data_IF_244985043443
#
_entry.id   IF_244985043443
#
_cell.length_a   1.000
_cell.length_b   1.000
_cell.length_c   1.000
_cell.angle_alpha   90.00
_cell.angle_beta   90.00
_cell.angle_gamma   90.00
#
_symmetry.space_group_name_H-M   'P 1'
#
loop_
_entity.id
_entity.type
_entity.pdbx_description
1 polymer ?
#
# COMPACT_ATOMS: atom_id res chain seq x y z
N UNK A 1 46.87 47.73 15.29
CA UNK A 1 46.10 47.95 14.53
C UNK A 1 46.73 48.31 12.75
N UNK A 2 46.74 46.64 12.52
CA UNK A 2 47.87 46.63 12.02
C UNK A 2 46.94 45.83 10.39
N UNK A 3 47.47 45.80 9.36
CA UNK A 3 47.54 45.07 7.61
C UNK A 3 45.66 45.13 7.15
N UNK A 4 45.61 45.87 6.05
CA UNK A 4 46.10 45.35 4.59
C UNK A 4 45.03 44.13 4.12
N UNK A 5 44.50 44.40 2.87
CA UNK A 5 44.54 43.37 1.80
C UNK A 5 43.33 42.19 1.96
N UNK A 6 42.57 41.64 0.85
CA UNK A 6 42.81 41.93 -0.92
C UNK A 6 40.96 41.40 -1.27
N UNK A 7 41.14 41.53 -2.59
CA UNK A 7 40.05 41.33 -3.80
C UNK A 7 39.45 39.66 -3.89
N UNK A 8 38.54 39.55 -3.97
CA UNK A 8 38.18 38.73 -4.93
C UNK A 8 36.24 37.97 -5.46
N UNK A 9 36.23 39.15 -6.73
CA UNK A 9 35.24 39.02 -6.97
C UNK A 9 35.48 38.39 -8.83
N UNK A 10 35.03 37.12 -9.13
CA UNK A 10 35.04 36.40 -10.00
C UNK A 10 33.82 36.37 -11.32
N UNK A 11 33.31 37.01 -11.73
CA UNK A 11 32.40 36.66 -12.31
C UNK A 11 33.19 35.91 -13.80
N UNK A 12 32.81 34.84 -14.73
CA UNK A 12 33.36 34.67 -15.65
C UNK A 12 32.06 33.81 -16.61
N UNK A 13 31.31 34.51 -17.42
CA UNK A 13 30.98 34.21 -18.49
C UNK A 13 31.79 33.83 -19.52
N UNK A 14 31.57 32.67 -20.24
CA UNK A 14 32.17 32.27 -21.84
C UNK A 14 31.08 31.09 -22.29
N UNK A 15 31.35 31.15 -23.74
CA UNK A 15 30.15 31.11 -24.41
C UNK A 15 29.54 29.95 -25.33
N UNK A 16 28.70 29.70 -25.82
CA UNK A 16 28.11 29.13 -27.28
C UNK A 16 29.35 28.61 -28.15
N UNK A 17 29.22 26.92 -28.58
CA UNK A 17 29.59 26.68 -29.61
C UNK A 17 29.17 25.26 -30.01
N UNK A 18 28.15 24.78 -30.93
CA UNK A 18 27.78 23.36 -31.56
C UNK A 18 28.76 22.52 -32.23
N UNK A 19 28.31 21.52 -32.27
CA UNK A 19 28.61 20.59 -33.26
C UNK A 19 27.91 19.43 -32.97
N UNK A 20 27.01 18.76 -34.75
CA UNK A 20 26.49 17.72 -34.61
C UNK A 20 27.44 16.54 -35.00
N UNK A 21 26.68 15.40 -34.24
CA UNK A 21 27.07 14.42 -34.73
C UNK A 21 26.12 13.25 -34.38
N UNK A 22 24.85 12.98 -35.33
CA UNK A 22 23.86 11.47 -34.97
C UNK A 22 24.68 10.56 -35.54
N UNK A 23 24.33 9.50 -34.38
CA UNK A 23 24.76 7.77 -34.55
C UNK A 23 23.66 7.51 -33.78
N UNK A 24 22.40 7.07 -34.55
CA UNK A 24 22.05 5.67 -33.72
C UNK A 24 22.38 4.77 -33.33
N UNK A 25 22.50 4.34 -32.19
CA UNK A 25 22.56 2.47 -31.78
C UNK A 25 22.03 2.53 -30.11
N UNK A 26 20.54 2.15 -30.22
CA UNK A 26 19.96 1.70 -29.09
C UNK A 26 20.38 0.55 -28.56
N UNK A 27 20.40 1.04 -27.05
CA UNK A 27 20.88 -0.24 -25.74
C UNK A 27 19.44 -1.13 -25.63
N UNK A 28 19.85 -2.43 -26.16
CA UNK A 28 19.05 -3.30 -26.24
C UNK A 28 19.31 -3.49 -24.17
N UNK A 29 17.65 -3.45 -23.74
CA UNK A 29 17.17 -3.68 -22.47
C UNK A 29 17.47 -5.33 -22.05
N UNK A 30 18.32 -5.20 -21.87
CA UNK A 30 18.45 -6.85 -21.23
C UNK A 30 17.63 -6.71 -19.88
N UNK A 31 16.49 -7.35 -20.03
CA UNK A 31 14.94 -7.56 -19.12
C UNK A 31 15.63 -8.70 -18.87
N UNK A 32 16.99 -8.87 -17.38
CA UNK A 32 16.89 -9.55 -16.50
C UNK A 32 15.50 -9.73 -15.56
N UNK A 33 14.13 -10.68 -15.87
CA UNK A 33 13.28 -10.71 -15.28
C UNK A 33 13.45 -11.06 -13.03
N UNK A 34 13.93 -10.06 -12.62
CA UNK A 34 13.92 -9.93 -11.26
C UNK A 34 12.90 -10.37 -10.72
N UNK A 35 11.93 -11.91 -10.35
CA UNK A 35 11.29 -12.15 -9.61
C UNK A 35 11.08 -10.86 -8.03
N UNK A 36 9.98 -9.68 -8.10
CA UNK A 36 10.26 -9.21 -7.11
C UNK A 36 9.42 -10.11 -6.01
N UNK A 37 10.12 -11.12 -5.06
CA UNK A 37 9.32 -11.95 -3.87
C UNK A 37 9.41 -10.90 -2.80
N UNK A 38 8.06 -10.90 -2.58
CA UNK A 38 7.73 -10.22 -1.51
C UNK A 38 9.08 -10.50 -0.34
N UNK A 39 9.16 -9.54 0.93
CA UNK A 39 9.81 -10.15 2.01
C UNK A 39 9.41 -10.99 2.71
N UNK A 40 7.59 -11.09 2.53
CA UNK A 40 6.28 -11.73 3.40
C UNK A 40 6.42 -13.11 2.51
N UNK A 41 7.29 -13.86 1.20
CA UNK A 41 7.01 -14.89 0.79
C UNK A 41 8.00 -15.68 1.37
N UNK A 42 8.83 -15.15 2.02
CA UNK A 42 10.28 -16.24 2.91
C UNK A 42 9.71 -16.86 4.31
N UNK A 43 8.16 -16.16 4.30
CA UNK A 43 7.70 -16.55 5.90
C UNK A 43 6.85 -17.98 5.43
N UNK A 44 7.28 -19.27 5.47
CA UNK A 44 7.33 -20.42 6.17
C UNK A 44 7.46 -21.71 5.24
N UNK A 45 8.66 -22.42 5.52
CA UNK A 45 9.63 -23.11 5.00
C UNK A 45 8.49 -24.60 5.10
N UNK A 46 7.61 -24.30 6.42
CA UNK A 46 6.67 -25.58 7.13
C UNK A 46 5.68 -25.69 6.45
N UNK A 47 5.07 -24.65 5.87
CA UNK A 47 3.61 -25.39 4.90
C UNK A 47 4.22 -25.97 3.64
N UNK A 48 5.00 -26.52 3.41
CA UNK A 48 5.21 -27.04 1.69
C UNK A 48 5.35 -28.78 2.49
N UNK A 49 5.47 -29.31 3.61
CA UNK A 49 6.02 -30.38 4.04
C UNK A 49 4.11 -31.33 4.80
N UNK A 50 3.29 -31.10 4.30
CA UNK A 50 2.32 -31.85 4.40
C UNK A 50 1.36 -32.37 3.84
N UNK A 51 2.21 -33.15 2.66
CA UNK A 51 1.41 -34.11 1.96
C UNK A 51 2.40 -35.62 1.79
N UNK A 52 2.24 -36.06 2.80
CA UNK A 52 2.73 -37.21 2.82
C UNK A 52 2.38 -37.89 4.05
N UNK A 53 2.02 -39.22 4.36
CA UNK A 53 1.90 -40.03 5.58
C UNK A 53 3.08 -40.50 5.90
N UNK A 54 3.49 -40.43 6.95
CA UNK A 54 4.98 -40.73 7.55
C UNK A 54 5.01 -41.96 8.62
N UNK A 55 5.22 -43.19 8.36
CA UNK A 55 5.14 -43.91 9.13
C UNK A 55 6.00 -43.99 10.20
N UNK A 56 6.01 -43.80 11.48
CA UNK A 56 7.20 -43.59 11.95
C UNK A 56 7.02 -44.92 12.87
N UNK A 57 7.65 -46.32 12.85
CA UNK A 57 7.94 -47.32 13.84
C UNK A 57 9.57 -47.48 14.54
N UNK A 58 9.04 -46.79 16.05
CA UNK A 58 9.56 -47.75 16.83
C UNK A 58 9.57 -49.19 17.41
N UNK A 59 11.01 -49.28 17.21
CA UNK A 59 10.94 -50.28 18.14
C UNK A 59 11.63 -50.64 19.77
N UNK A 60 10.40 -50.48 20.86
CA UNK A 60 11.15 -50.97 21.98
C UNK A 60 10.83 -52.46 22.44
N UNK A 61 12.28 -52.94 23.06
CA UNK A 61 12.46 -54.50 23.38
C UNK A 61 11.44 -55.31 23.78
N UNK A 62 10.08 -54.35 24.23
CA UNK A 62 8.82 -55.67 24.53
C UNK A 62 7.78 -55.81 23.43
N UNK A 63 7.47 -56.89 23.31
CA UNK A 63 7.33 -57.02 22.08
C UNK A 63 5.53 -56.46 21.89
N UNK A 64 5.39 -54.94 21.95
CA UNK A 64 3.54 -54.83 21.84
C UNK A 64 4.09 -53.69 20.66
N UNK A 65 3.36 -53.99 19.58
CA UNK A 65 2.98 -52.95 18.29
C UNK A 65 1.80 -51.73 18.93
N UNK A 66 2.36 -51.17 19.57
CA UNK A 66 1.41 -49.79 19.88
C UNK A 66 1.60 -49.19 18.29
N UNK A 67 0.10 -49.18 17.14
CA UNK A 67 -0.09 -47.82 16.50
C UNK A 67 -0.44 -46.73 16.91
N UNK A 68 0.27 -45.93 17.19
CA UNK A 68 -0.25 -44.32 17.13
C UNK A 68 -0.79 -43.59 15.61
N UNK A 69 -2.33 -44.24 15.86
CA UNK A 69 -3.18 -43.26 14.47
C UNK A 69 -3.03 -41.75 15.27
N UNK A 70 -2.07 -41.22 14.67
CA UNK A 70 -2.87 -39.15 14.77
C UNK A 70 -4.07 -38.73 13.72
N UNK A 71 -4.78 -38.40 14.76
CA UNK A 71 -5.95 -38.32 13.97
C UNK A 71 -5.46 -37.18 13.11
N UNK A 72 -5.76 -36.90 11.86
CA UNK A 72 -6.14 -35.42 11.47
C UNK A 72 -6.75 -34.65 12.42
N UNK A 73 -6.48 -33.11 12.27
CA UNK A 73 -6.83 -32.12 12.58
C UNK A 73 -8.20 -31.97 11.88
N UNK A 74 -9.39 -31.86 12.62
CA UNK A 74 -10.43 -31.26 12.09
C UNK A 74 -10.42 -29.76 11.39
N UNK A 75 -10.99 -29.55 10.52
CA UNK A 75 -11.08 -28.26 9.65
C UNK A 75 -11.22 -27.24 10.34
N UNK A 76 -11.95 -26.89 11.62
CA UNK A 76 -12.03 -26.27 12.90
C UNK A 76 -10.65 -26.11 13.35
N UNK A 77 -9.78 -27.21 14.00
CA UNK A 77 -8.09 -27.34 14.14
C UNK A 77 -7.62 -26.58 13.43
N UNK A 78 -7.67 -26.87 12.24
CA UNK A 78 -6.53 -26.22 11.40
C UNK A 78 -6.78 -25.14 11.04
N UNK A 79 -7.86 -24.30 11.80
CA UNK A 79 -8.45 -22.88 11.31
C UNK A 79 -7.43 -22.26 12.38
N UNK A 80 -8.13 -22.86 13.81
CA UNK A 80 -7.73 -22.18 15.06
C UNK A 80 -6.87 -21.97 15.22
N UNK A 81 -5.90 -23.34 14.47
CA UNK A 81 -4.32 -23.13 14.74
C UNK A 81 -3.51 -22.55 13.72
N UNK A 82 -3.89 -22.23 12.57
CA UNK A 82 -3.30 -20.65 11.76
C UNK A 82 -3.68 -19.60 12.48
N UNK A 83 -4.81 -19.46 13.06
CA UNK A 83 -5.57 -18.01 13.60
C UNK A 83 -4.51 -17.93 14.84
N UNK A 84 -3.90 -18.90 15.89
CA UNK A 84 -3.13 -18.73 16.98
C UNK A 84 -1.54 -18.66 15.95
N UNK A 85 -1.14 -19.28 14.66
CA UNK A 85 0.10 -18.70 14.43
C UNK A 85 0.22 -17.97 13.98
N UNK A 86 -0.44 -17.13 13.13
CA UNK A 86 -0.73 -15.41 13.15
C UNK A 86 -1.01 -14.10 13.76
N UNK A 87 -1.76 -14.84 14.84
CA UNK A 87 -1.67 -14.02 16.37
C UNK A 87 -0.60 -13.73 16.77
N UNK A 88 0.54 -15.28 16.87
CA UNK A 88 1.89 -14.97 17.51
C UNK A 88 2.62 -14.53 16.48
N UNK A 89 2.79 -14.57 15.04
CA UNK A 89 3.41 -13.71 14.03
C UNK A 89 2.98 -12.10 14.65
N UNK A 90 1.96 -11.84 14.53
CA UNK A 90 1.79 -10.23 14.69
C UNK A 90 2.29 -9.88 15.98
N UNK A 91 1.94 -10.26 17.35
CA UNK A 91 2.56 -9.89 18.86
C UNK A 91 3.89 -9.49 17.82
N UNK A 92 4.68 -10.64 17.63
CA UNK A 92 6.45 -10.50 17.57
C UNK A 92 6.91 -9.50 16.55
N UNK A 93 6.12 -9.26 15.51
CA UNK A 93 5.83 -7.86 14.64
C UNK A 93 5.55 -7.01 15.82
N UNK A 94 4.92 -6.64 16.59
CA UNK A 94 4.57 -5.51 17.10
C UNK A 94 5.38 -5.15 18.29
N UNK A 95 6.16 -6.29 19.07
CA UNK A 95 7.07 -6.62 19.94
C UNK A 95 8.65 -5.70 18.89
N UNK A 96 9.04 -6.44 18.11
CA UNK A 96 10.12 -5.86 17.40
C UNK A 96 10.14 -4.06 16.81
N UNK A 97 8.76 -3.78 16.23
CA UNK A 97 8.53 -2.59 16.09
C UNK A 97 8.52 -1.55 17.28
N UNK A 98 8.33 -2.14 18.69
CA UNK A 98 8.07 -1.44 19.74
C UNK A 98 9.30 -1.13 20.27
N UNK A 99 10.31 -2.13 20.19
CA UNK A 99 11.59 -1.82 20.19
C UNK A 99 12.46 -0.56 19.99
N UNK A 100 12.00 -0.79 17.99
CA UNK A 100 12.25 0.58 17.21
C UNK A 100 11.83 1.84 17.78
N UNK A 101 10.67 1.82 18.03
CA UNK A 101 10.41 3.37 18.91
C UNK A 101 10.64 3.69 19.71
N UNK A 102 11.57 2.64 20.61
CA UNK A 102 11.70 2.95 21.95
C UNK A 102 13.23 3.54 21.40
N UNK A 103 13.94 3.01 20.45
CA UNK A 103 14.98 3.76 20.37
C UNK A 103 15.03 4.93 19.32
N UNK A 104 14.03 5.36 18.97
CA UNK A 104 13.58 6.44 18.25
C UNK A 104 13.50 7.72 19.12
N UNK A 105 12.90 7.20 20.50
CA UNK A 105 12.21 8.29 21.56
C UNK A 105 13.73 8.79 22.67
N UNK A 106 14.35 7.41 22.55
CA UNK A 106 15.87 7.64 23.11
C UNK A 106 16.97 8.81 22.04
N UNK A 107 16.64 8.59 20.76
CA UNK A 107 17.73 9.25 19.79
C UNK A 107 17.33 10.44 19.82
N UNK A 108 15.83 10.65 20.30
CA UNK A 108 15.40 12.64 19.31
C UNK A 108 15.66 12.95 21.39
N UNK A 109 16.09 12.32 22.33
CA UNK A 109 16.51 12.98 23.34
C UNK A 109 15.42 13.26 24.43
N UNK A 110 14.32 12.18 24.09
CA UNK A 110 13.29 12.27 25.13
C UNK A 110 13.51 10.93 25.86
N UNK A 111 13.06 11.14 27.52
CA UNK A 111 13.12 10.15 28.55
C UNK A 111 11.97 9.16 28.47
N UNK A 112 11.99 7.84 27.80
CA UNK A 112 11.07 6.99 27.69
C UNK A 112 10.21 6.54 28.54
N UNK A 113 11.00 6.61 30.33
CA UNK A 113 10.63 6.49 31.74
C UNK A 113 9.24 7.25 31.89
N UNK A 114 9.56 8.36 31.50
CA UNK A 114 8.21 9.55 31.73
C UNK A 114 6.94 8.71 31.57
N UNK A 115 5.92 9.26 32.82
CA UNK A 115 4.49 8.74 32.49
C UNK A 115 3.54 8.12 31.81
N UNK A 116 3.76 9.25 30.68
CA UNK A 116 3.63 9.75 29.32
C UNK A 116 3.73 8.70 28.32
N UNK A 117 5.05 8.08 28.12
CA UNK A 117 6.13 7.68 27.12
C UNK A 117 6.26 5.96 27.35
N UNK A 118 5.60 5.40 28.82
CA UNK A 118 5.90 4.09 28.96
C UNK A 118 5.39 3.23 28.00
N UNK A 119 4.17 3.66 27.48
CA UNK A 119 3.19 2.75 26.41
C UNK A 119 3.22 3.42 25.40
N UNK A 120 4.46 4.43 24.84
CA UNK A 120 4.62 4.81 23.65
C UNK A 120 4.76 3.99 22.50
N UNK A 121 5.73 3.44 22.43
CA UNK A 121 6.42 2.34 22.00
C UNK A 121 5.57 1.43 21.18
N UNK A 122 4.61 0.76 22.46
CA UNK A 122 3.60 -0.18 21.53
C UNK A 122 2.10 0.60 21.12
N UNK A 123 2.02 1.61 21.56
CA UNK A 123 1.06 2.56 20.62
C UNK A 123 1.60 2.80 19.44
N UNK A 124 2.71 3.15 19.29
CA UNK A 124 3.23 3.41 18.10
C UNK A 124 3.18 2.18 17.51
N UNK A 125 3.77 0.99 17.59
CA UNK A 125 3.92 0.16 16.85
C UNK A 125 2.35 -0.57 16.29
N UNK A 126 1.19 -0.60 17.40
CA UNK A 126 -0.32 -0.91 17.24
C UNK A 126 -0.20 -0.05 15.87
N UNK A 127 -0.25 1.45 16.04
CA UNK A 127 -0.62 2.34 15.05
C UNK A 127 0.29 1.93 13.81
N UNK A 128 1.31 1.53 13.51
CA UNK A 128 2.23 1.22 12.72
C UNK A 128 1.31 0.42 11.58
N UNK A 129 1.26 -0.98 12.24
CA UNK A 129 0.68 -1.41 11.71
C UNK A 129 -0.65 -1.88 11.12
N UNK A 130 -1.73 -1.30 12.33
CA UNK A 130 -2.76 -0.79 11.39
C UNK A 130 -2.52 0.27 10.22
N UNK A 131 -1.96 1.60 10.46
CA UNK A 131 -1.59 2.41 8.82
C UNK A 131 -1.06 1.40 7.80
N UNK A 132 -0.39 -0.06 7.65
CA UNK A 132 -0.62 -0.31 6.79
C UNK A 132 -0.85 -1.46 6.75
N UNK A 133 -1.81 -2.21 7.28
CA UNK A 133 -2.78 -3.55 7.09
C UNK A 133 -3.19 -4.06 5.62
N UNK A 134 -2.67 -2.87 4.99
CA UNK A 134 -3.58 -3.09 3.73
C UNK A 134 -2.49 -4.06 2.62
N UNK A 135 -0.95 -4.07 3.46
CA UNK A 135 -0.68 -5.55 2.85
C UNK A 135 -0.84 -7.11 2.85
N UNK A 136 -1.66 -6.56 4.26
CA UNK A 136 -1.92 -8.60 4.04
C UNK A 136 -3.53 -8.65 3.64
N UNK A 137 -3.91 -7.67 3.09
CA UNK A 137 -5.63 -7.82 2.08
C UNK A 137 -5.29 -8.34 1.30
N UNK A 138 -6.30 -9.46 0.61
CA UNK A 138 -6.33 -9.13 -1.09
C UNK A 138 -7.33 -9.12 -1.39
N UNK A 139 -7.39 -8.41 -2.39
CA UNK A 139 -8.64 -7.30 -3.35
C UNK A 139 -9.67 -8.59 -3.41
N UNK A 140 -9.25 -9.79 -4.06
CA UNK A 140 -10.10 -10.70 -4.21
C UNK A 140 -11.29 -11.01 -2.60
N UNK A 141 -10.11 -11.40 -1.55
CA UNK A 141 -11.65 -11.60 -0.64
C UNK A 141 -12.48 -9.99 0.05
N UNK A 142 -11.51 -9.22 -1.05
CA UNK A 142 -12.13 -7.53 -0.21
C UNK A 142 -13.83 -7.53 -1.33
N UNK A 143 -13.86 -8.09 -2.55
CA UNK A 143 -14.78 -8.07 -3.35
C UNK A 143 -15.74 -9.34 -3.12
N UNK A 144 -15.04 -10.75 -2.93
CA UNK A 144 -15.91 -11.49 -2.73
C UNK A 144 -17.30 -11.34 -2.03
N UNK A 145 -18.17 -11.77 -2.84
CA UNK A 145 -19.74 -11.36 -2.47
C UNK A 145 -20.80 -10.62 -2.27
N UNK A 146 -20.36 -9.59 -3.37
CA UNK A 146 -20.49 -8.64 -3.84
C UNK A 146 -20.32 -7.72 -5.29
N UNK A 147 -20.36 -8.74 -6.38
CA UNK A 147 -20.71 -8.58 -7.21
C UNK A 147 -21.70 -8.83 -7.99
N UNK A 148 -22.77 -7.98 -8.77
CA UNK A 148 -23.74 -8.46 -9.05
C UNK A 148 -24.37 -8.10 -10.59
N UNK A 149 -24.92 -9.12 -10.99
CA UNK A 149 -25.24 -8.64 -12.38
C UNK A 149 -26.99 -7.85 -12.24
N UNK A 150 -26.40 -6.56 -13.85
CA UNK A 150 -27.56 -5.64 -13.17
C UNK A 150 -27.74 -5.20 -14.64
N UNK A 151 -28.42 -4.74 -15.40
CA UNK A 151 -28.81 -4.33 -16.94
C UNK A 151 -28.54 -2.63 -16.06
N UNK A 152 -27.37 -2.43 -15.66
CA UNK A 152 -27.13 -0.78 -15.39
C UNK A 152 -25.61 -0.55 -16.73
N UNK A 153 -26.34 0.11 -17.55
CA UNK A 153 -25.32 0.84 -18.44
C UNK A 153 -24.77 2.11 -18.50
N UNK A 154 -24.86 3.10 -17.32
CA UNK A 154 -25.14 3.93 -17.22
C UNK A 154 -23.97 4.39 -16.10
N UNK A 155 -23.28 5.58 -15.94
CA UNK A 155 -22.17 6.04 -14.69
C UNK A 155 -22.75 5.86 -13.56
N UNK A 156 -21.59 4.84 -12.77
CA UNK A 156 -21.60 5.06 -11.32
C UNK A 156 -20.90 5.66 -11.02
N UNK A 157 -20.97 6.73 -9.85
CA UNK A 157 -19.94 7.61 -8.94
C UNK A 157 -20.46 7.55 -7.56
N UNK A 158 -19.12 7.03 -6.50
CA UNK A 158 -18.78 7.22 -5.51
C UNK A 158 -18.10 8.75 -5.06
N UNK A 159 -18.76 9.67 -4.39
CA UNK A 159 -17.83 10.23 -4.41
C UNK A 159 -17.77 10.44 -2.81
N UNK A 160 -16.11 11.35 -2.73
CA UNK A 160 -16.26 12.17 -1.11
C UNK A 160 -15.87 10.97 -0.15
N UNK A 161 -15.00 9.80 -0.39
CA UNK A 161 -14.40 8.47 0.32
C UNK A 161 -13.43 9.46 0.69
N UNK A 162 -13.29 9.35 2.35
CA UNK A 162 -12.48 9.47 3.12
C UNK A 162 -10.80 8.93 2.91
N UNK A 163 -10.10 9.62 2.79
CA UNK A 163 -8.45 8.48 2.87
C UNK A 163 -7.43 8.97 3.61
N UNK A 164 -6.57 7.89 4.49
CA UNK A 164 -5.78 7.81 5.15
C UNK A 164 -4.46 7.44 4.51
N UNK A 165 -3.19 7.65 4.44
CA UNK A 165 -2.22 6.87 3.94
C UNK A 165 -0.83 7.80 4.60
N UNK A 166 0.33 7.05 4.31
CA UNK A 166 1.21 7.42 5.11
C UNK A 166 2.41 7.35 3.39
N UNK A 167 3.72 8.60 3.34
CA UNK A 167 4.40 9.35 2.62
C UNK A 167 5.11 8.08 2.56
N UNK A 168 5.78 7.12 1.53
CA UNK A 168 6.79 6.58 1.82
C UNK A 168 8.17 7.39 2.25
N UNK A 169 8.41 8.09 1.56
CA UNK A 169 9.30 9.15 1.40
C UNK A 169 10.02 9.70 3.40
N UNK A 170 8.61 9.32 3.90
CA UNK A 170 8.82 10.67 5.46
C UNK A 170 8.37 9.51 6.04
N UNK A 171 7.04 8.40 6.00
CA UNK A 171 6.50 8.34 6.73
C UNK A 171 5.40 8.99 8.05
N UNK A 172 5.06 9.81 6.95
CA UNK A 172 4.48 10.85 7.88
C UNK A 172 2.75 10.58 6.65
N UNK A 173 1.48 10.80 7.20
CA UNK A 173 0.50 11.11 6.93
C UNK A 173 0.36 12.04 5.74
N UNK A 174 -0.35 11.40 4.21
CA UNK A 174 -1.02 12.30 4.07
C UNK A 174 -2.85 11.63 3.82
N UNK A 175 -3.68 12.33 3.19
CA UNK A 175 -4.88 12.14 3.71
C UNK A 175 -5.81 13.50 2.92
N UNK A 176 -6.98 12.84 2.71
CA UNK A 176 -8.14 13.61 1.83
C UNK A 176 -9.32 12.49 1.32
N UNK A 177 -9.27 12.90 0.25
CA UNK A 177 -10.82 12.29 -0.69
C UNK A 177 -10.72 12.06 -1.69
N UNK A 178 -11.08 10.50 -2.15
CA UNK A 178 -11.33 9.85 -3.44
C UNK A 178 -12.87 9.71 -4.11
N UNK A 179 -12.64 10.05 -5.39
CA UNK A 179 -13.69 9.59 -6.15
C UNK A 179 -13.62 9.12 -7.25
N UNK A 180 -14.54 7.82 -7.37
CA UNK A 180 -14.51 7.02 -8.22
C UNK A 180 -15.64 6.70 -8.82
N UNK A 181 -15.63 6.64 -10.46
CA UNK A 181 -16.43 6.42 -11.40
C UNK A 181 -16.28 5.27 -12.02
N UNK A 182 -17.20 4.62 -12.25
CA UNK A 182 -17.04 3.62 -13.96
C UNK A 182 -18.43 3.42 -14.57
N UNK A 183 -18.37 3.11 -15.77
CA UNK A 183 -19.12 2.65 -16.44
C UNK A 183 -19.37 0.70 -16.66
N UNK A 184 -20.67 0.40 -16.51
CA UNK A 184 -20.44 -1.23 -15.79
C UNK A 184 -20.33 -1.95 -17.00
N UNK A 185 -20.34 -3.27 -17.25
CA UNK A 185 -20.56 -4.15 -18.03
C UNK A 185 -21.04 -5.33 -17.81
N UNK A 186 -22.47 -5.08 -17.15
CA UNK A 186 -23.29 -6.39 -16.70
C UNK A 186 -23.08 -6.67 -15.44
N UNK A 187 -21.99 -6.14 -15.18
CA UNK A 187 -21.40 -6.68 -13.39
C UNK A 187 -21.38 -4.71 -13.06
N UNK A 188 -21.75 -4.68 -11.38
CA UNK A 188 -21.99 -3.82 -10.48
C UNK A 188 -21.05 -4.24 -9.35
N UNK A 189 -20.58 -3.66 -8.81
CA UNK A 189 -19.45 -3.78 -7.73
C UNK A 189 -20.43 -2.91 -6.72
N UNK A 190 -20.77 -3.96 -5.73
CA UNK A 190 -21.30 -3.03 -4.04
C UNK A 190 -20.65 -2.08 -4.14
N UNK A 191 -21.43 -0.75 -3.44
CA UNK A 191 -20.84 0.87 -2.93
C UNK A 191 -19.48 0.86 -1.88
N UNK A 192 -20.26 -0.17 -0.92
CA UNK A 192 -19.10 -0.40 0.03
C UNK A 192 -17.81 -1.25 -0.25
N UNK A 193 -17.75 -2.10 -1.40
CA UNK A 193 -16.77 -2.80 -1.88
C UNK A 193 -15.69 -1.27 -2.12
N UNK A 194 -16.14 -0.45 -2.95
CA UNK A 194 -14.93 0.27 -3.27
C UNK A 194 -14.39 1.19 -2.54
N UNK A 195 -15.58 1.51 -1.44
CA UNK A 195 -14.90 1.80 -0.42
C UNK A 195 -13.30 1.32 0.31
N UNK A 196 -13.78 -0.08 0.40
CA UNK A 196 -12.48 -0.93 0.92
C UNK A 196 -11.22 -1.35 -0.37
N UNK A 197 -11.66 -1.39 -1.26
CA UNK A 197 -10.57 -1.24 -2.35
C UNK A 197 -9.84 0.11 -1.91
N UNK A 198 -10.21 1.44 -2.11
CA UNK A 198 -9.04 2.29 -1.56
C UNK A 198 -8.82 2.09 -0.41
N UNK A 199 -9.61 1.57 0.75
CA UNK A 199 -8.64 1.24 1.97
C UNK A 199 -7.55 0.33 1.67
N UNK A 200 -7.64 -1.05 1.12
CA UNK A 200 -6.35 -1.96 0.98
C UNK A 200 -5.16 -1.11 0.47
N UNK A 201 -5.24 0.11 -0.46
CA UNK A 201 -4.48 0.52 -0.90
C UNK A 201 -3.68 1.55 -0.27
N UNK A 202 -4.74 2.26 0.58
CA UNK A 202 -4.24 3.38 1.28
C UNK A 202 -3.51 3.14 2.51
N UNK A 203 -4.40 2.04 2.99
CA UNK A 203 -3.27 1.51 4.11
C UNK A 203 -1.92 0.75 3.89
N UNK A 204 -1.01 1.72 3.26
CA UNK A 204 0.17 0.98 2.77
C UNK A 204 1.12 2.55 3.01
N UNK A 205 2.31 1.95 2.94
CA UNK A 205 3.26 3.21 2.29
C UNK A 205 2.98 3.77 0.77
N UNK A 206 2.78 4.63 0.38
CA UNK A 206 2.66 5.32 -0.72
C UNK A 206 3.12 6.37 -1.13
N UNK A 207 2.88 6.55 -2.85
CA UNK A 207 2.79 7.55 -3.68
C UNK A 207 1.40 8.09 -4.11
N UNK A 208 1.23 8.99 -3.85
CA UNK A 208 -0.33 9.32 -4.07
C UNK A 208 -1.07 9.24 -5.67
N UNK A 209 -0.09 9.12 -6.92
CA UNK A 209 -0.14 8.94 -8.18
C UNK A 209 0.01 7.20 -8.34
N UNK A 210 0.70 6.61 -7.55
CA UNK A 210 0.55 5.20 -7.51
C UNK A 210 -0.88 4.36 -6.83
N UNK A 211 -1.13 5.67 -5.50
CA UNK A 211 -2.33 5.02 -4.89
C UNK A 211 -3.51 4.77 -5.97
N UNK A 212 -3.50 6.20 -6.85
CA UNK A 212 -4.76 6.82 -7.86
C UNK A 212 -4.92 5.63 -8.56
N UNK A 213 -3.94 5.23 -9.51
CA UNK A 213 -3.77 4.05 -10.46
C UNK A 213 -4.31 2.91 -9.85
N UNK A 214 -3.54 2.32 -8.65
CA UNK A 214 -3.87 0.63 -8.04
C UNK A 214 -4.85 0.68 -8.10
N UNK A 215 -5.71 1.96 -7.55
CA UNK A 215 -7.41 1.79 -7.26
C UNK A 215 -8.10 1.54 -8.33
N UNK A 216 -7.83 2.24 -9.62
CA UNK A 216 -8.21 1.92 -10.99
C UNK A 216 -8.41 0.83 -11.73
N UNK A 217 -7.09 0.33 -11.27
CA UNK A 217 -6.66 -0.67 -11.97
C UNK A 217 -7.32 -2.17 -11.30
N UNK A 218 -7.32 -2.14 -9.77
CA UNK A 218 -7.91 -3.09 -8.98
C UNK A 218 -9.57 -2.77 -9.66
N UNK A 219 -10.47 -2.02 -9.57
CA UNK A 219 -11.90 -1.76 -9.38
C UNK A 219 -11.93 -2.48 -11.25
N UNK A 220 -11.19 -2.51 -12.52
CA UNK A 220 -11.01 -2.79 -13.54
C UNK A 220 -11.04 -4.15 -13.47
N UNK A 221 -10.05 -4.79 -12.84
CA UNK A 221 -9.65 -6.34 -12.72
C UNK A 221 -11.11 -6.89 -11.99
N UNK A 222 -11.61 -6.48 -11.17
CA UNK A 222 -12.68 -7.10 -10.20
C UNK A 222 -14.09 -7.10 -11.12
N UNK A 223 -14.34 -6.61 -12.06
CA UNK A 223 -15.42 -5.97 -12.48
C UNK A 223 -15.30 -6.06 -14.22
N UNK A 224 -14.35 -5.50 -14.80
CA UNK A 224 -14.00 -5.50 -15.97
C UNK A 224 -15.07 -4.73 -16.95
N UNK A 225 -15.14 -3.20 -16.35
CA UNK A 225 -16.37 -2.65 -17.39
C UNK A 225 -15.57 -2.21 -17.87
N UNK A 226 -16.22 -1.04 -18.89
CA UNK A 226 -16.18 -0.21 -19.72
C UNK A 226 -15.06 0.88 -19.38
N UNK A 227 -14.82 1.68 -18.29
CA UNK A 227 -14.04 2.10 -18.26
C UNK A 227 -14.08 2.23 -16.13
N UNK A 228 -13.38 3.26 -16.08
CA UNK A 228 -12.65 3.26 -14.62
C UNK A 228 -12.11 4.90 -14.57
N UNK A 229 -12.44 5.64 -13.60
CA UNK A 229 -12.08 6.69 -13.39
C UNK A 229 -11.71 6.93 -11.77
N UNK A 230 -10.62 7.65 -11.25
CA UNK A 230 -10.16 7.80 -10.30
C UNK A 230 -9.65 8.87 -10.02
N UNK A 231 -10.18 9.94 -9.18
CA UNK A 231 -9.47 10.78 -8.67
C UNK A 231 -9.14 11.46 -7.14
N UNK A 232 -7.97 11.63 -6.96
CA UNK A 232 -7.58 11.28 -5.54
C UNK A 232 -7.10 13.58 -5.50
N UNK A 233 -7.74 13.77 -4.02
CA UNK A 233 -7.19 15.12 -3.74
C UNK A 233 -6.93 14.99 -2.74
N UNK A 234 -5.34 15.39 -1.38
CA UNK A 234 -5.13 15.28 -0.21
C UNK A 234 -4.16 16.40 -0.53
N UNK A 235 -3.92 16.66 1.70
CA UNK A 235 -3.21 17.21 2.07
C UNK A 235 -2.11 16.19 2.52
N UNK A 236 -0.88 16.64 1.92
CA UNK A 236 0.56 16.09 2.50
C UNK A 236 1.40 16.69 3.86
N UNK A 237 1.10 16.00 4.75
CA UNK A 237 2.28 16.94 6.42
C UNK A 237 2.99 16.67 6.04
N UNK A 238 3.65 16.10 4.98
CA UNK A 238 5.66 16.32 5.13
C UNK A 238 5.67 17.62 3.69
N UNK A 239 4.41 18.63 3.62
CA UNK A 239 4.53 19.74 3.12
C UNK A 239 4.31 21.01 4.03
N UNK A 240 3.26 20.37 4.65
CA UNK A 240 2.79 21.44 5.60
C UNK A 240 3.29 21.46 6.96
N UNK A 241 3.85 20.59 7.56
CA UNK A 241 4.31 20.74 9.11
C UNK A 241 6.24 20.83 9.09
N UNK A 242 6.74 20.71 7.82
CA UNK A 242 7.99 20.93 7.81
C UNK A 242 8.08 21.00 5.96
N UNK A 243 9.60 21.37 6.05
CA UNK A 243 9.97 21.32 4.37
C UNK A 243 9.39 22.41 3.58
N UNK A 244 8.92 22.80 2.77
CA UNK A 244 8.29 23.89 2.27
C UNK A 244 7.19 24.64 3.15
N UNK A 245 6.49 23.48 4.21
CA UNK A 245 5.20 24.49 4.90
C UNK A 245 4.16 25.44 4.22
N UNK A 246 3.49 24.61 3.43
CA UNK A 246 2.40 25.32 2.39
C UNK A 246 1.34 24.76 2.97
N UNK A 247 0.62 25.13 3.87
CA UNK A 247 -0.76 25.19 4.35
C UNK A 247 -1.65 24.99 3.49
N UNK A 248 -1.75 25.54 2.55
CA UNK A 248 -3.19 25.69 1.80
C UNK A 248 -2.80 24.73 0.29
N UNK A 249 -1.11 24.20 0.22
CA UNK A 249 -1.13 22.95 -1.24
C UNK A 249 -1.94 21.66 -0.86
N UNK A 250 -2.54 21.56 -2.24
CA UNK A 250 -2.87 20.02 -2.51
C UNK A 250 -2.52 19.50 -3.60
N UNK A 251 -2.99 18.28 -3.36
CA UNK A 251 -2.26 17.66 -4.92
C UNK A 251 -3.68 16.60 -5.39
N UNK A 252 -3.56 17.15 -6.36
CA UNK A 252 -4.78 16.58 -7.04
C UNK A 252 -4.25 15.30 -7.91
N UNK A 253 -4.44 13.63 -8.13
CA UNK A 253 -3.88 13.04 -8.98
C UNK A 253 -5.04 12.48 -9.66
N UNK A 254 -5.63 11.78 -11.09
CA UNK A 254 -5.91 11.01 -11.14
C UNK A 254 -5.89 9.82 -12.30
N UNK A 255 -6.43 8.45 -12.38
CA UNK A 255 -6.43 7.68 -13.17
C UNK A 255 -7.56 7.54 -14.02
N UNK A 256 -7.53 7.44 -15.37
CA UNK A 256 -8.63 7.12 -16.62
C UNK A 256 -8.32 6.32 -17.27
N UNK A 257 -9.24 4.95 -17.09
CA UNK A 257 -9.05 3.65 -18.02
C UNK A 257 -10.37 3.79 -18.84
N UNK A 258 -10.30 2.67 -19.82
CA UNK A 258 -11.08 2.42 -21.16
C UNK A 258 -11.93 3.60 -21.15
N UNK A 259 -13.15 3.51 -21.52
CA UNK A 259 -13.88 5.10 -22.29
C UNK A 259 -14.06 5.91 -21.57
N UNK A 260 -12.99 6.49 -20.11
CA UNK A 260 -12.74 7.67 -19.43
C UNK A 260 -11.79 8.20 -19.91
N UNK A 261 -10.60 7.16 -20.63
CA UNK A 261 -9.61 8.01 -21.30
C UNK A 261 -9.65 8.41 -22.60
N UNK A 262 -10.45 7.35 -22.79
CA UNK A 262 -10.89 7.69 -25.08
C UNK A 262 -11.92 8.09 -25.30
N UNK A 263 -13.04 8.52 -24.48
CA UNK A 263 -13.69 9.64 -25.03
C UNK A 263 -13.60 10.55 -23.82
N UNK A 264 -13.90 12.04 -24.40
CA UNK A 264 -13.65 12.93 -23.43
C UNK A 264 -14.57 13.49 -22.89
N UNK A 265 -15.81 13.09 -23.18
CA UNK A 265 -17.40 13.51 -22.55
C UNK A 265 -17.44 12.96 -21.63
N UNK A 266 -17.30 11.25 -21.97
CA UNK A 266 -17.73 10.72 -20.62
C UNK A 266 -16.93 11.21 -19.11
N UNK A 267 -15.31 11.27 -19.97
CA UNK A 267 -14.35 11.72 -18.73
C UNK A 267 -15.27 13.85 -18.22
N UNK A 268 -15.57 14.46 -18.78
CA UNK A 268 -15.92 15.66 -18.35
C UNK A 268 -17.14 15.30 -17.41
N UNK A 269 -17.68 14.32 -18.14
CA UNK A 269 -19.27 14.10 -17.22
C UNK A 269 -18.99 13.83 -15.96
N UNK A 270 -17.54 12.84 -15.78
CA UNK A 270 -16.98 12.06 -14.37
C UNK A 270 -16.55 13.63 -13.89
N UNK A 271 -15.65 14.26 -14.15
CA UNK A 271 -15.10 15.58 -13.72
C UNK A 271 -16.25 16.20 -13.15
N UNK A 272 -17.61 16.60 -13.70
CA UNK A 272 -18.48 17.06 -12.97
C UNK A 272 -19.12 16.51 -12.18
N UNK A 273 -19.42 15.20 -12.27
CA UNK A 273 -20.15 14.08 -11.22
C UNK A 273 -19.13 14.26 -9.90
N UNK A 274 -18.34 13.66 -9.78
CA UNK A 274 -16.86 13.37 -9.14
C UNK A 274 -16.14 14.63 -8.51
N UNK A 275 -16.63 16.05 -8.89
CA UNK A 275 -15.94 17.26 -7.95
C UNK A 275 -16.28 16.95 -6.68
N UNK A 276 -14.70 16.96 -5.84
CA UNK A 276 -14.75 16.81 -4.52
C UNK A 276 -15.18 18.60 -3.98
N UNK A 277 -16.15 18.57 -2.51
CA UNK A 277 -16.04 19.85 -1.74
C UNK A 277 -14.61 20.27 -1.70
N UNK A 278 -14.39 21.73 -1.21
CA UNK A 278 -12.80 21.61 -0.81
C UNK A 278 -13.00 21.68 1.13
N UNK A 279 -12.15 20.78 1.44
CA UNK A 279 -11.98 20.74 2.87
C UNK A 279 -11.80 21.76 3.60
#
# INVERSE_FOLDING_TARGET
>A
MTSQQSDDDIFLESPINKSHRFFSSSPKLITTKRNHESPYDTISPLLRQTKSVSLSVQENGDNERTVHLRRRPSVLDEKALREADTQSVREQRINAISRSYQGILESIGEDPSRQGLLKTPKRAAEALVFFTKGYEQSIRDVVSDAIFDEECENMVVVKEIDIYSLCEHHMVPFFGKVSVGYLPNKRVLGLSKIARIVEVFSRRLQVQERLTRQIAEAIAEAIEPRGVAVIIECLHMCMIMRGAEKVNSRTTTSAMLGVFREDPKTREEFLTLGRMKPF
#
